data_IF_959407032311
#
_entry.id   IF_959407032311
#
_cell.length_a   1.000
_cell.length_b   1.000
_cell.length_c   1.000
_cell.angle_alpha   90.00
_cell.angle_beta   90.00
_cell.angle_gamma   90.00
#
_symmetry.space_group_name_H-M   'P 1'
#
loop_
_entity.id
_entity.type
_entity.pdbx_description
1 polymer ?
#
# COMPACT_ATOMS: atom_id res chain seq x y z
N UNK A 1 -21.03 13.19 -40.81
CA UNK A 1 -19.92 12.31 -40.34
C UNK A 1 -19.19 12.88 -39.34
N UNK A 2 -20.03 13.01 -37.81
CA UNK A 2 -20.03 13.40 -36.68
C UNK A 2 -20.05 12.05 -36.08
N UNK A 3 -20.07 10.70 -35.91
CA UNK A 3 -20.87 9.98 -35.31
C UNK A 3 -19.59 9.16 -34.86
N UNK A 4 -18.92 9.10 -36.07
CA UNK A 4 -17.61 7.61 -36.06
C UNK A 4 -16.62 8.15 -34.93
N UNK A 5 -16.19 9.30 -35.21
CA UNK A 5 -15.30 10.25 -34.04
C UNK A 5 -15.40 9.98 -32.47
N UNK A 6 -17.05 10.88 -32.59
CA UNK A 6 -17.68 10.35 -30.87
C UNK A 6 -17.25 9.05 -30.68
N UNK A 7 -17.43 7.72 -31.26
CA UNK A 7 -17.19 5.97 -30.64
C UNK A 7 -16.16 6.25 -30.60
N UNK A 8 -14.90 6.50 -31.33
CA UNK A 8 -13.73 5.98 -31.24
C UNK A 8 -12.83 6.85 -29.86
N UNK A 9 -13.40 7.87 -29.61
CA UNK A 9 -12.92 8.76 -28.30
C UNK A 9 -13.52 8.02 -26.98
N UNK A 10 -15.01 7.94 -27.57
CA UNK A 10 -15.35 6.92 -25.87
C UNK A 10 -14.97 5.48 -25.66
N UNK A 11 -14.65 4.99 -26.98
CA UNK A 11 -13.44 3.41 -26.88
C UNK A 11 -12.56 3.61 -26.44
N UNK A 12 -11.58 4.78 -26.87
CA UNK A 12 -10.15 5.04 -25.81
C UNK A 12 -9.73 5.88 -24.96
N UNK A 13 -10.85 6.14 -24.49
CA UNK A 13 -11.64 6.81 -22.88
C UNK A 13 -11.63 5.29 -21.67
N UNK A 14 -12.20 4.67 -22.55
CA UNK A 14 -12.51 3.14 -21.79
C UNK A 14 -11.59 2.61 -21.36
N UNK A 15 -10.96 2.50 -22.44
CA UNK A 15 -9.81 1.58 -22.80
C UNK A 15 -8.44 1.98 -21.82
N UNK A 16 -8.29 3.13 -21.73
CA UNK A 16 -7.47 4.19 -20.61
C UNK A 16 -7.49 3.71 -18.96
N UNK A 17 -9.31 4.16 -18.82
CA UNK A 17 -9.61 4.49 -17.51
C UNK A 17 -9.74 2.25 -16.60
N UNK A 18 -10.05 1.96 -18.07
CA UNK A 18 -9.78 -0.02 -17.38
C UNK A 18 -7.47 -0.43 -17.75
N UNK A 19 -7.22 0.29 -18.43
CA UNK A 19 -5.18 0.29 -18.06
C UNK A 19 -5.02 0.85 -16.74
N UNK A 20 -5.17 1.81 -16.18
CA UNK A 20 -5.10 2.45 -14.76
C UNK A 20 -5.49 1.85 -14.16
N UNK A 21 -6.97 1.51 -14.16
CA UNK A 21 -7.66 0.47 -12.81
C UNK A 21 -6.99 -0.60 -12.52
N UNK A 22 -6.28 -1.55 -13.94
CA UNK A 22 -5.52 -2.80 -13.58
C UNK A 22 -4.36 -2.40 -12.72
N UNK A 23 -3.41 -1.42 -13.43
CA UNK A 23 -2.16 -1.40 -13.46
C UNK A 23 -2.62 -0.75 -11.93
N UNK A 24 -3.10 -0.15 -11.16
CA UNK A 24 -3.36 0.44 -9.56
C UNK A 24 -3.80 -1.16 -8.88
N UNK A 25 -4.85 -2.17 -9.23
CA UNK A 25 -5.41 -3.49 -8.56
C UNK A 25 -4.00 -4.11 -8.65
N UNK A 26 -2.78 -4.02 -9.47
CA UNK A 26 -1.94 -5.11 -9.30
C UNK A 26 -0.89 -4.41 -8.76
N UNK A 27 -0.82 -3.30 -8.60
CA UNK A 27 0.38 -2.68 -7.27
C UNK A 27 -0.44 -2.76 -6.43
N UNK A 28 -1.72 -2.32 -5.72
CA UNK A 28 -2.35 -2.89 -4.23
C UNK A 28 -2.01 -4.21 -3.83
N UNK A 29 -2.27 -5.32 -5.28
CA UNK A 29 -1.78 -6.64 -4.61
C UNK A 29 -0.31 -6.95 -4.08
N UNK A 30 0.51 -6.28 -5.16
CA UNK A 30 1.91 -6.28 -5.05
C UNK A 30 2.13 -5.39 -3.19
N UNK A 31 1.90 -4.60 -3.00
CA UNK A 31 2.18 -3.56 -1.99
C UNK A 31 1.15 -4.19 -0.60
N UNK A 32 0.23 -5.25 -0.91
CA UNK A 32 -0.34 -6.56 0.04
C UNK A 32 0.45 -7.64 0.40
N UNK A 33 0.97 -8.33 -0.92
CA UNK A 33 2.12 -9.54 -0.81
C UNK A 33 3.24 -8.88 0.03
N UNK A 34 3.62 -7.59 -0.16
CA UNK A 34 4.92 -6.95 0.71
C UNK A 34 3.93 -6.92 2.31
N UNK A 35 2.91 -6.09 2.80
CA UNK A 35 2.94 -6.44 3.82
C UNK A 35 2.30 -7.53 4.25
N UNK A 36 1.82 -8.75 3.92
CA UNK A 36 1.91 -10.22 4.57
C UNK A 36 3.15 -11.11 4.82
N UNK A 37 4.30 -10.62 3.49
CA UNK A 37 5.57 -10.56 3.76
C UNK A 37 6.57 -10.40 5.29
N UNK A 38 6.21 -9.05 5.14
CA UNK A 38 6.14 -8.12 6.47
C UNK A 38 6.09 -8.36 8.07
N UNK A 39 4.84 -9.30 7.62
CA UNK A 39 3.46 -9.63 9.02
C UNK A 39 4.52 -10.75 9.73
N UNK A 40 4.55 -11.59 8.57
CA UNK A 40 5.16 -13.24 8.47
C UNK A 40 6.51 -12.77 9.29
N UNK A 41 7.25 -11.61 8.76
CA UNK A 41 8.71 -11.22 9.02
C UNK A 41 8.48 -11.13 10.89
N UNK A 42 7.71 -9.91 11.06
CA UNK A 42 7.91 -9.35 12.42
C UNK A 42 6.59 -10.12 13.79
N UNK A 43 6.12 -11.24 13.09
CA UNK A 43 5.05 -11.89 14.04
C UNK A 43 3.66 -10.95 13.77
N UNK A 44 3.22 -10.05 13.29
CA UNK A 44 2.25 -9.48 13.38
C UNK A 44 1.14 -9.56 14.11
N UNK A 45 0.53 -9.46 15.41
CA UNK A 45 -0.67 -9.68 15.83
C UNK A 45 -1.85 -9.41 15.17
N UNK A 46 -2.76 -10.66 15.28
CA UNK A 46 -3.97 -10.26 14.57
C UNK A 46 -4.62 -9.21 15.52
N UNK A 47 -5.79 -8.64 14.73
CA UNK A 47 -7.00 -8.00 15.26
C UNK A 47 -6.39 -6.59 14.62
N UNK A 48 -6.61 -5.45 15.56
CA UNK A 48 -6.60 -4.12 15.18
C UNK A 48 -6.36 -2.41 16.00
N UNK A 49 -5.50 -3.81 17.31
CA UNK A 49 -4.96 -2.31 17.82
C UNK A 49 -3.38 -1.48 17.00
N UNK A 50 -2.86 -2.01 16.06
CA UNK A 50 -1.75 -1.30 15.52
C UNK A 50 -2.74 -0.36 14.23
N UNK A 51 -4.29 0.02 13.99
CA UNK A 51 -4.82 0.69 13.09
C UNK A 51 -4.34 1.97 13.21
N UNK A 52 -4.28 2.51 14.04
CA UNK A 52 -3.74 3.55 14.56
C UNK A 52 -2.63 4.43 14.68
N UNK A 53 -1.41 3.37 14.52
CA UNK A 53 -0.41 3.43 14.42
C UNK A 53 0.08 3.14 12.86
N UNK A 54 -0.11 2.46 12.74
CA UNK A 54 0.56 2.36 10.78
C UNK A 54 -0.38 2.30 10.06
N UNK A 55 -1.59 2.69 10.43
CA UNK A 55 -2.75 3.23 9.54
C UNK A 55 -3.09 4.60 9.47
N UNK A 56 -3.96 4.90 8.59
CA UNK A 56 -5.23 5.80 8.89
C UNK A 56 -6.17 6.25 9.41
N UNK A 57 -6.05 4.85 10.23
CA UNK A 57 -7.62 4.68 10.74
C UNK A 57 -8.78 4.17 10.41
N UNK A 58 -8.77 3.80 8.92
CA UNK A 58 -9.99 3.05 8.63
C UNK A 58 -9.89 1.53 8.46
N UNK A 59 -8.84 1.25 8.14
CA UNK A 59 -8.56 -0.35 8.41
C UNK A 59 -8.78 -0.84 9.28
N UNK A 60 -9.80 -2.55 8.67
CA UNK A 60 -10.00 -3.04 9.51
C UNK A 60 -9.49 -4.06 10.10
N UNK A 61 -7.98 -4.18 9.95
CA UNK A 61 -7.17 -4.73 10.62
C UNK A 61 -5.37 -4.58 10.75
N UNK A 62 -4.65 -4.88 11.35
CA UNK A 62 -3.46 -4.24 11.54
C UNK A 62 -2.36 -4.64 10.11
N UNK A 63 -3.10 -6.06 9.41
CA UNK A 63 -2.68 -6.04 8.07
C UNK A 63 -3.10 -5.34 6.84
N UNK A 64 -4.26 -4.58 7.02
CA UNK A 64 -5.02 -3.80 6.59
C UNK A 64 -4.05 -2.43 6.24
N UNK A 65 -4.02 -1.78 7.72
CA UNK A 65 -3.01 -1.04 8.34
C UNK A 65 -1.85 -0.91 7.88
N UNK A 66 -0.74 -1.87 7.88
CA UNK A 66 0.00 -2.58 7.81
C UNK A 66 0.48 -2.22 5.95
N UNK A 67 -0.47 -2.66 4.94
CA UNK A 67 -0.75 -2.35 3.60
C UNK A 67 -0.51 -0.46 3.32
N UNK A 68 -2.03 -0.27 4.11
CA UNK A 68 -1.64 1.13 3.76
C UNK A 68 -0.14 1.94 4.41
N UNK A 69 0.27 0.97 5.27
CA UNK A 69 1.52 1.85 5.75
C UNK A 69 3.16 1.04 4.21
N UNK A 70 2.55 0.70 3.78
CA UNK A 70 3.63 -0.13 2.72
C UNK A 70 3.50 0.92 1.61
N UNK A 71 1.92 0.74 1.26
CA UNK A 71 1.99 1.76 0.57
C UNK A 71 2.19 3.35 0.04
N UNK A 72 2.28 4.24 1.85
CA UNK A 72 2.93 5.37 2.01
C UNK A 72 4.04 5.57 1.90
N UNK A 73 4.69 4.41 2.45
CA UNK A 73 6.39 3.92 2.40
C UNK A 73 7.12 4.52 1.47
N UNK A 74 6.55 3.64 0.32
CA UNK A 74 6.89 3.22 -0.94
C UNK A 74 7.16 4.36 -1.56
N UNK A 75 5.86 5.33 -1.62
CA UNK A 75 5.62 6.60 -1.89
C UNK A 75 6.75 7.54 -1.35
N UNK A 76 6.87 7.75 -0.11
CA UNK A 76 8.07 8.67 0.95
C UNK A 76 8.96 8.56 0.05
N UNK A 77 9.53 6.89 0.03
CA UNK A 77 10.70 6.31 0.11
C UNK A 77 10.86 6.70 -1.41
N UNK A 78 10.21 6.91 -2.02
CA UNK A 78 10.16 6.81 -4.20
C UNK A 78 10.67 5.47 -4.73
N UNK A 79 10.37 4.51 -3.93
CA UNK A 79 10.68 2.76 -4.36
C UNK A 79 9.56 2.38 -5.42
N UNK A 80 9.90 1.56 -5.67
CA UNK A 80 8.98 0.46 -7.09
C UNK A 80 8.55 -0.64 -5.76
N UNK A 81 7.08 -0.92 -5.89
CA UNK A 81 6.19 -2.00 -4.95
C UNK A 81 6.84 -3.47 -5.73
N UNK A 82 8.48 -3.66 -5.11
CA UNK A 82 8.62 -5.05 -5.37
C UNK A 82 9.35 -5.34 -4.32
N UNK A 83 9.93 -6.70 -4.84
CA UNK A 83 10.79 -7.68 -3.53
C UNK A 83 11.67 -6.75 -3.03
N UNK A 84 12.64 -6.02 -3.83
CA UNK A 84 13.92 -4.99 -3.58
C UNK A 84 13.87 -4.04 -2.82
N UNK A 85 12.18 -3.80 -2.34
CA UNK A 85 11.82 -2.52 -1.20
C UNK A 85 11.92 -3.82 -0.33
N UNK A 86 11.58 -4.52 -0.08
CA UNK A 86 11.50 -5.25 1.68
C UNK A 86 12.67 -5.05 2.61
N UNK A 87 14.24 -4.80 2.20
CA UNK A 87 14.82 -4.36 3.14
C UNK A 87 14.33 -3.00 3.58
N UNK A 88 14.20 -2.07 2.96
CA UNK A 88 14.16 -0.58 2.99
C UNK A 88 12.51 -1.03 4.02
N UNK A 89 11.64 -1.26 3.64
CA UNK A 89 10.01 -1.60 4.20
C UNK A 89 10.45 -2.07 6.09
N UNK A 90 11.54 -2.98 5.92
CA UNK A 90 11.51 -3.53 7.55
C UNK A 90 12.36 -2.45 8.24
N UNK A 91 13.08 -1.61 7.69
CA UNK A 91 14.34 -1.06 8.56
C UNK A 91 13.57 0.57 8.88
N UNK A 92 12.07 0.74 7.79
CA UNK A 92 11.77 1.65 8.03
C UNK A 92 10.21 1.35 9.46
N UNK A 93 9.63 0.16 9.13
CA UNK A 93 8.70 -0.18 10.00
C UNK A 93 9.05 -0.66 11.51
N UNK A 94 10.64 -1.05 11.45
CA UNK A 94 11.55 -0.95 12.64
C UNK A 94 11.55 0.41 13.55
N UNK A 95 11.85 1.67 12.48
CA UNK A 95 11.91 2.77 13.19
C UNK A 95 10.82 3.08 13.32
N UNK A 96 9.53 3.00 12.72
CA UNK A 96 8.19 3.38 13.17
C UNK A 96 8.15 3.29 14.33
N UNK A 97 8.02 1.64 14.54
CA UNK A 97 7.78 0.89 15.71
C UNK A 97 8.30 1.63 17.24
N UNK A 98 10.26 1.66 16.80
CA UNK A 98 10.88 2.16 18.02
C UNK A 98 10.01 3.77 18.11
N UNK A 99 10.18 4.49 17.33
CA UNK A 99 9.69 5.94 17.75
C UNK A 99 8.56 5.97 18.51
N UNK A 100 7.48 5.03 18.25
CA UNK A 100 6.05 4.82 19.30
C UNK A 100 6.62 4.33 20.64
N UNK A 101 7.77 3.41 20.51
CA UNK A 101 7.83 2.60 22.18
C UNK A 101 8.60 4.15 22.94
N UNK A 102 9.22 5.22 22.39
CA UNK A 102 9.90 6.14 23.33
C UNK A 102 9.05 6.64 23.61
N UNK A 103 7.67 6.81 22.51
CA UNK A 103 6.78 8.15 22.91
C UNK A 103 5.54 7.53 23.90
N UNK A 104 5.48 6.23 24.44
CA UNK A 104 4.56 5.59 25.02
C UNK A 104 5.15 5.40 26.24
N UNK A 105 6.45 5.80 26.52
CA UNK A 105 7.48 6.31 28.23
C UNK A 105 7.17 7.30 28.40
N UNK A 106 7.22 8.40 28.09
CA UNK A 106 7.38 9.48 28.32
C UNK A 106 5.51 9.73 28.97
#
# INVERSE_FOLDING_TARGET
>A
MKNLDNVVMAHTGIERTLHVTMAGKNRRRVERRLAESLAAATNLAKGDALVMWLGTGHEATNLEALATWVSNTLKQLNLDANRQAIPHLLAELERTLWAWEDQAWQ
#
